data_IF_384489435396
#
_entry.id   IF_384489435396
#
_cell.length_a   1.000
_cell.length_b   1.000
_cell.length_c   1.000
_cell.angle_alpha   90.00
_cell.angle_beta   90.00
_cell.angle_gamma   90.00
#
_symmetry.space_group_name_H-M   'P 1'
#
loop_
_entity.id
_entity.type
_entity.pdbx_description
1 polymer ?
#
# COMPACT_ATOMS: atom_id res chain seq x y z
N UNK A 1 15.46 -6.82 -21.83
CA UNK A 1 14.77 -6.49 -21.81
C UNK A 1 13.94 -6.72 -20.08
N UNK A 2 14.00 -5.90 -19.78
CA UNK A 2 14.16 -5.87 -18.07
C UNK A 2 12.69 -6.35 -17.79
N UNK A 3 12.38 -7.88 -17.10
CA UNK A 3 11.31 -9.02 -16.60
C UNK A 3 10.19 -7.92 -15.95
N UNK A 4 9.54 -7.52 -16.09
CA UNK A 4 8.42 -6.55 -15.61
C UNK A 4 7.35 -7.78 -14.85
N UNK A 5 7.00 -8.60 -14.35
CA UNK A 5 6.91 -9.01 -13.27
C UNK A 5 6.80 -7.91 -11.35
N UNK A 6 5.36 -7.40 -11.12
CA UNK A 6 5.67 -6.40 -9.81
C UNK A 6 5.82 -7.42 -9.16
N UNK A 7 6.67 -7.67 -8.88
CA UNK A 7 8.00 -8.32 -7.56
C UNK A 7 7.19 -6.97 -6.19
N UNK A 8 6.33 -7.55 -5.36
CA UNK A 8 5.31 -6.97 -4.61
C UNK A 8 6.76 -6.50 -3.29
N UNK A 9 7.58 -5.15 -4.30
CA UNK A 9 8.50 -5.09 -3.29
C UNK A 9 7.29 -4.68 -1.55
N UNK A 10 8.34 -4.09 -1.01
CA UNK A 10 8.08 -3.98 0.51
C UNK A 10 7.52 -1.78 0.39
N UNK A 11 6.44 -1.71 -0.18
CA UNK A 11 6.14 -0.10 -0.50
C UNK A 11 6.16 0.82 1.27
N UNK A 12 6.21 1.82 0.58
CA UNK A 12 6.04 2.42 2.17
C UNK A 12 5.14 3.15 1.56
N UNK A 13 4.40 3.82 2.54
CA UNK A 13 2.43 4.47 2.58
C UNK A 13 2.47 5.38 1.61
N UNK A 14 3.86 6.00 1.52
CA UNK A 14 4.12 7.58 0.39
C UNK A 14 3.65 6.81 -0.59
N UNK A 15 4.93 6.46 -1.10
CA UNK A 15 4.27 5.03 -2.68
C UNK A 15 3.22 4.62 -2.98
N UNK A 16 2.44 3.57 -1.96
CA UNK A 16 1.14 3.92 -2.29
C UNK A 16 0.23 4.52 -2.31
N UNK A 17 0.26 5.32 -1.31
CA UNK A 17 -0.50 7.03 -1.62
C UNK A 17 -0.56 7.72 -2.81
N UNK A 18 0.69 7.60 -3.35
CA UNK A 18 1.43 7.96 -5.08
C UNK A 18 0.77 7.25 -5.95
N UNK A 19 0.66 5.68 -5.83
CA UNK A 19 0.05 5.16 -7.00
C UNK A 19 -1.66 5.42 -6.79
N UNK A 20 -1.83 5.40 -5.58
CA UNK A 20 -3.38 5.64 -5.85
C UNK A 20 -3.81 7.21 -6.02
N UNK A 21 -2.78 8.14 -5.99
CA UNK A 21 -3.26 9.53 -6.20
C UNK A 21 -4.24 10.10 -4.95
N UNK A 22 -3.73 9.76 -3.89
CA UNK A 22 -4.63 10.02 -2.81
C UNK A 22 -3.63 10.88 -1.49
N UNK A 23 -3.99 11.19 -0.65
CA UNK A 23 -3.10 11.98 0.40
C UNK A 23 -2.56 10.71 1.12
N UNK A 24 -1.44 10.73 1.78
CA UNK A 24 -1.02 9.51 3.13
C UNK A 24 -1.86 9.96 4.12
N UNK A 25 -2.67 10.41 4.41
CA UNK A 25 -3.87 10.81 5.36
C UNK A 25 -4.82 9.95 5.24
N UNK A 26 -5.28 10.10 3.93
CA UNK A 26 -6.27 9.28 3.01
C UNK A 26 -5.94 7.77 3.32
N UNK A 27 -4.92 7.25 2.42
CA UNK A 27 -4.71 6.06 2.84
C UNK A 27 -4.43 5.80 3.98
N UNK A 28 -3.69 6.04 4.54
CA UNK A 28 -3.77 5.67 6.74
C UNK A 28 -5.39 5.45 6.92
N UNK A 29 -6.04 6.15 6.62
CA UNK A 29 -7.50 5.68 7.01
C UNK A 29 -8.38 4.63 6.18
N UNK A 30 -7.87 4.47 5.64
CA UNK A 30 -8.38 3.30 4.55
C UNK A 30 -8.09 2.23 4.98
N UNK A 31 -6.75 2.07 5.17
CA UNK A 31 -5.49 0.66 5.76
C UNK A 31 -6.02 0.40 7.06
N UNK A 32 -6.28 1.67 7.63
CA UNK A 32 -6.92 1.58 9.38
C UNK A 32 -8.15 1.24 9.72
N UNK A 33 -9.46 1.67 8.60
CA UNK A 33 -10.77 0.96 8.03
C UNK A 33 -10.91 -0.09 8.14
N UNK A 34 -9.93 -0.67 7.02
CA UNK A 34 -9.81 -2.25 6.51
C UNK A 34 -9.16 -3.00 7.99
N UNK A 35 -8.33 -2.87 8.69
CA UNK A 35 -7.99 -2.93 9.54
C UNK A 35 -6.52 -3.90 9.86
N UNK A 36 -5.80 -3.41 8.12
CA UNK A 36 -4.75 -3.79 7.84
C UNK A 36 -3.47 -3.51 8.61
N UNK A 37 -3.60 -2.33 9.18
CA UNK A 37 -2.85 -1.61 9.82
C UNK A 37 -2.82 -1.44 11.48
N UNK A 38 -2.90 -2.23 12.47
CA UNK A 38 -3.15 -2.60 13.88
C UNK A 38 -2.73 -1.52 15.02
N UNK A 39 -1.76 -0.83 14.73
CA UNK A 39 -1.06 -0.09 15.48
C UNK A 39 0.75 0.43 14.70
N UNK A 40 0.86 0.40 13.86
CA UNK A 40 1.86 1.26 13.68
C UNK A 40 2.48 2.19 13.81
N UNK A 41 2.95 2.74 14.55
CA UNK A 41 3.69 4.15 15.09
C UNK A 41 4.99 4.02 14.28
N UNK A 42 5.29 5.39 13.47
CA UNK A 42 6.27 5.47 12.55
C UNK A 42 7.01 4.97 11.53
N UNK A 43 7.02 4.80 10.47
CA UNK A 43 7.86 4.28 9.51
C UNK A 43 6.93 2.83 8.47
N UNK A 44 5.62 3.12 8.40
CA UNK A 44 4.82 2.70 7.04
C UNK A 44 5.48 2.18 5.92
N UNK A 45 6.57 0.70 6.41
CA UNK A 45 6.75 0.01 5.16
C UNK A 45 5.82 -1.00 5.40
N UNK A 46 5.37 -1.42 4.39
CA UNK A 46 4.18 -2.02 4.40
C UNK A 46 5.18 -3.77 3.59
N UNK A 47 5.17 -4.84 3.97
CA UNK A 47 5.54 -5.98 3.48
C UNK A 47 4.50 -6.28 2.14
N UNK A 48 5.10 -7.27 1.26
CA UNK A 48 5.03 -7.62 -0.16
C UNK A 48 3.40 -8.02 0.44
N UNK A 49 2.99 -9.29 1.15
CA UNK A 49 2.07 -9.75 1.55
C UNK A 49 0.95 -8.43 2.11
N UNK A 50 1.35 -7.68 3.00
CA UNK A 50 0.73 -6.50 3.17
C UNK A 50 0.07 -5.84 1.61
N UNK A 51 0.84 -5.23 1.19
CA UNK A 51 0.72 -4.79 -0.21
C UNK A 51 -0.41 -5.19 -1.17
N UNK A 52 -0.23 -7.11 -1.11
CA UNK A 52 -0.95 -8.12 -1.92
C UNK A 52 -2.69 -7.91 -1.22
N UNK A 53 -2.72 -7.65 0.08
CA UNK A 53 -4.24 -7.84 0.93
C UNK A 53 -4.73 -5.78 0.14
N UNK A 54 -3.64 -5.08 0.50
CA UNK A 54 -4.06 -3.91 -0.22
C UNK A 54 -4.65 -3.90 -1.32
N UNK A 55 -4.32 -4.36 -2.22
CA UNK A 55 -4.70 -4.62 -3.37
C UNK A 55 -5.34 -5.09 -3.64
N UNK A 56 -6.13 -6.50 -3.21
CA UNK A 56 -7.26 -7.08 -3.05
C UNK A 56 -8.22 -5.83 -2.47
N UNK A 57 -7.92 -5.22 -1.39
CA UNK A 57 -9.19 -4.45 -0.90
C UNK A 57 -9.51 -3.05 -1.17
N UNK A 58 -8.39 -2.91 -1.78
CA UNK A 58 -8.44 -1.24 -2.50
C UNK A 58 -9.13 -1.35 -4.06
N UNK A 59 -8.95 -2.48 -4.56
CA UNK A 59 -8.56 -2.19 -6.16
C UNK A 59 -7.15 -2.51 -6.48
N UNK A 60 -6.30 -2.87 -7.46
CA UNK A 60 -5.33 -2.40 -7.87
C UNK A 60 -5.28 -1.23 -8.41
N UNK A 61 -4.19 0.05 -7.94
CA UNK A 61 -4.41 1.34 -8.72
C UNK A 61 -4.00 1.22 -9.90
N UNK A 62 -4.40 1.88 -11.41
CA UNK A 62 -4.46 1.97 -12.11
C UNK A 62 -3.16 2.39 -13.10
N UNK A 63 -2.30 2.94 -11.89
CA UNK A 63 -1.16 3.35 -12.79
C UNK A 63 0.00 3.16 -12.11
#
# INVERSE_FOLDING_TARGET
MEENKPVCKAMTLTELAAKYGVSNKTMYSWLKRKKIIKNKREGYLFTPKEIRVIYEELGEPDN
#
